data_IF_496645137656
#
_entry.id   IF_496645137656
#
_cell.length_a   1.000
_cell.length_b   1.000
_cell.length_c   1.000
_cell.angle_alpha   90.00
_cell.angle_beta   90.00
_cell.angle_gamma   90.00
#
_symmetry.space_group_name_H-M   'P 1'
#
loop_
_entity.id
_entity.type
_entity.pdbx_description
1 polymer ?
#
# COMPACT_ATOMS: atom_id res chain seq x y z
N UNK A 1 -0.82 24.79 -9.72
CA UNK A 1 -0.84 23.94 -8.69
C UNK A 1 0.27 23.86 -7.69
N UNK A 2 -0.46 23.79 -6.25
CA UNK A 2 0.02 23.92 -4.97
C UNK A 2 1.19 22.88 -4.98
N UNK A 3 2.91 22.99 -5.02
CA UNK A 3 3.44 21.48 -4.84
C UNK A 3 2.95 20.70 -3.49
N UNK A 4 2.61 19.44 -3.71
CA UNK A 4 2.12 18.92 -2.39
C UNK A 4 3.22 18.39 -2.00
N UNK A 5 3.27 18.76 -0.45
CA UNK A 5 4.53 17.95 -0.15
C UNK A 5 4.06 16.65 -0.07
N UNK A 6 5.44 15.93 0.21
CA UNK A 6 5.80 14.29 -0.04
C UNK A 6 6.77 13.91 0.51
N UNK A 7 6.66 13.03 0.84
CA UNK A 7 7.82 12.12 1.98
C UNK A 7 7.90 10.17 1.51
N UNK A 8 8.73 9.29 1.11
CA UNK A 8 9.08 8.32 0.96
C UNK A 8 9.53 7.94 2.13
N UNK A 9 8.79 6.76 2.91
CA UNK A 9 9.36 6.31 4.01
C UNK A 9 9.78 4.47 3.85
N UNK A 10 11.08 4.58 3.53
CA UNK A 10 11.59 3.06 2.88
C UNK A 10 12.52 2.73 4.16
N UNK A 11 13.06 1.77 4.14
CA UNK A 11 13.59 0.63 5.02
C UNK A 11 15.30 0.20 4.35
N UNK A 12 15.77 -0.15 5.65
CA UNK A 12 17.32 -1.13 5.03
C UNK A 12 17.00 -2.68 4.50
N UNK A 13 15.93 -2.88 4.84
CA UNK A 13 15.48 -4.29 4.85
C UNK A 13 13.87 -4.83 4.71
N UNK A 14 13.53 -5.52 4.42
CA UNK A 14 12.41 -6.22 4.71
C UNK A 14 12.11 -7.02 6.99
N UNK A 15 11.43 -5.82 7.18
CA UNK A 15 11.22 -6.62 8.99
C UNK A 15 11.72 -5.63 9.57
N UNK A 16 12.67 -4.19 9.01
CA UNK A 16 13.13 -2.83 9.57
C UNK A 16 12.35 -2.35 10.70
N UNK A 17 10.29 -2.70 10.44
CA UNK A 17 9.61 -1.99 10.75
C UNK A 17 9.26 -0.46 9.63
N UNK A 18 9.53 -0.71 8.83
CA UNK A 18 9.15 0.66 7.68
C UNK A 18 7.37 0.30 7.68
N UNK A 19 6.81 -0.56 7.34
CA UNK A 19 5.36 -0.62 7.54
C UNK A 19 5.00 -0.22 8.48
N UNK A 20 5.15 -0.57 9.79
CA UNK A 20 4.48 0.05 10.94
C UNK A 20 5.00 1.16 11.30
N UNK A 21 6.50 1.96 10.82
CA UNK A 21 6.37 3.59 10.96
C UNK A 21 5.69 4.43 9.88
N UNK A 22 5.68 4.07 8.78
CA UNK A 22 4.66 4.89 7.91
C UNK A 22 3.28 4.80 8.00
N UNK A 23 2.20 3.51 9.00
CA UNK A 23 1.28 3.59 8.89
C UNK A 23 0.86 4.55 10.69
N UNK A 24 2.33 4.60 11.23
CA UNK A 24 2.24 5.38 12.43
C UNK A 24 2.60 6.80 12.09
N UNK A 25 3.43 7.28 11.14
CA UNK A 25 3.35 8.11 10.56
C UNK A 25 2.14 9.28 10.24
N UNK A 26 1.30 8.28 8.80
CA UNK A 26 0.12 8.61 8.63
C UNK A 26 -1.26 8.72 9.85
N UNK A 27 -0.68 8.22 10.84
CA UNK A 27 -2.17 7.95 11.78
C UNK A 27 -1.63 9.08 12.66
N UNK A 28 -0.23 9.63 13.17
CA UNK A 28 0.08 11.04 13.52
C UNK A 28 -0.29 12.38 12.78
N UNK A 29 -0.34 12.26 11.30
CA UNK A 29 -0.74 13.34 10.81
C UNK A 29 -2.06 12.99 10.32
N UNK A 30 -2.95 12.32 10.10
CA UNK A 30 -4.33 12.38 9.98
C UNK A 30 -4.68 13.20 11.44
N UNK A 31 -4.51 12.22 12.95
CA UNK A 31 -4.64 12.62 14.20
C UNK A 31 -4.55 14.34 14.28
N UNK A 32 -3.49 14.66 13.39
CA UNK A 32 -3.34 16.61 13.48
C UNK A 32 -4.29 16.67 12.59
N UNK A 33 -5.10 16.35 12.15
CA UNK A 33 -5.99 16.72 10.68
C UNK A 33 -5.63 16.94 9.52
N UNK A 34 -4.54 16.68 9.26
CA UNK A 34 -3.80 16.90 7.68
C UNK A 34 -4.86 15.74 6.88
N UNK A 35 -5.06 16.16 5.69
CA UNK A 35 -5.80 15.30 4.56
C UNK A 35 -4.71 14.40 4.45
N UNK A 36 -4.14 13.61 4.77
CA UNK A 36 -2.72 12.30 4.60
C UNK A 36 -3.00 11.47 2.79
N UNK A 37 -2.66 11.60 1.84
CA UNK A 37 -2.63 10.79 0.65
C UNK A 37 -1.58 9.49 0.51
N UNK A 38 -2.10 8.33 1.55
CA UNK A 38 -1.30 7.28 1.11
C UNK A 38 -1.27 6.28 -0.38
N UNK A 39 0.35 6.18 -0.26
CA UNK A 39 0.81 5.26 -1.39
C UNK A 39 1.99 3.85 -0.99
N UNK A 40 1.51 2.95 -1.23
CA UNK A 40 2.73 1.87 -1.41
C UNK A 40 3.28 2.06 -2.59
N UNK A 41 4.68 1.82 -2.56
CA UNK A 41 5.18 0.66 -3.80
C UNK A 41 5.31 -0.73 -3.77
N UNK A 42 5.29 -1.08 -5.27
CA UNK A 42 4.64 -1.91 -5.77
C UNK A 42 3.39 -2.68 -5.70
N UNK A 43 3.52 -4.13 -5.89
CA UNK A 43 1.99 -4.72 -6.04
C UNK A 43 1.43 -5.37 -5.08
N UNK A 44 1.56 -4.58 -4.01
CA UNK A 44 1.11 -4.55 -2.53
C UNK A 44 -0.63 -4.58 -2.37
N UNK A 45 -1.26 -5.43 -2.40
CA UNK A 45 -3.01 -5.40 -1.86
C UNK A 45 -3.09 -5.34 -0.58
N UNK A 46 -2.60 -5.50 0.45
CA UNK A 46 -2.67 -5.38 2.30
C UNK A 46 -2.19 -3.96 2.95
N UNK A 47 -1.34 -3.87 3.01
CA UNK A 47 -0.66 -2.63 3.23
C UNK A 47 -1.89 -1.10 2.91
N UNK A 48 -2.21 -1.39 1.60
CA UNK A 48 -2.89 -0.31 1.49
C UNK A 48 -4.47 -0.12 2.08
N UNK A 49 -4.91 -1.48 2.08
CA UNK A 49 -6.14 -1.62 3.25
C UNK A 49 -5.59 -0.76 4.42
N UNK A 50 -4.92 -1.28 5.24
CA UNK A 50 -4.62 -0.26 6.57
C UNK A 50 -4.50 1.80 6.11
N UNK A 51 -3.22 1.50 5.10
CA UNK A 51 -3.49 3.36 4.73
C UNK A 51 -4.67 3.75 5.22
N UNK A 52 -5.71 2.89 3.90
CA UNK A 52 -7.11 4.12 3.45
C UNK A 52 -8.12 3.78 5.35
N UNK A 53 -7.31 2.91 5.54
CA UNK A 53 -8.55 2.79 6.85
C UNK A 53 -8.27 3.95 7.69
N UNK A 54 -6.56 4.12 8.25
CA UNK A 54 -6.37 5.37 8.31
C UNK A 54 -6.67 6.23 8.29
N UNK A 55 -5.85 6.68 6.62
CA UNK A 55 -6.07 8.26 6.28
C UNK A 55 -7.58 8.31 6.01
N UNK A 56 -8.66 7.55 5.98
CA UNK A 56 -9.85 8.23 5.13
C UNK A 56 -9.52 8.10 3.81
N UNK A 57 -8.98 7.64 2.75
CA UNK A 57 -8.50 8.28 1.36
C UNK A 57 -7.98 6.97 1.36
N UNK A 58 -8.27 6.39 -0.04
CA UNK A 58 -8.31 4.67 -0.89
C UNK A 58 -5.85 5.36 -1.26
N UNK A 59 -5.49 4.25 -0.32
CA UNK A 59 -4.16 4.29 -0.93
C UNK A 59 -4.13 3.92 -2.66
N UNK A 60 -3.17 3.77 -3.01
CA UNK A 60 -2.65 3.55 -3.90
C UNK A 60 -1.24 3.11 -4.56
N UNK A 61 -1.10 2.30 -5.25
CA UNK A 61 -0.46 1.38 -5.59
C UNK A 61 0.58 2.35 -6.28
N UNK A 62 2.13 2.45 -6.27
CA UNK A 62 3.35 3.12 -7.59
C UNK A 62 4.46 1.78 -7.99
N UNK A 63 3.89 1.52 -8.95
CA UNK A 63 4.64 0.88 -9.45
C UNK A 63 5.70 0.58 -10.76
N UNK A 64 6.62 1.14 -10.84
CA UNK A 64 7.16 1.67 -12.01
C UNK A 64 7.33 0.10 -13.49
N UNK A 65 7.35 -0.64 -12.88
CA UNK A 65 7.28 -1.70 -14.08
C UNK A 65 5.63 -2.49 -14.36
N UNK A 66 4.90 -2.16 -13.81
CA UNK A 66 3.16 -2.45 -14.27
C UNK A 66 2.59 -1.38 -14.91
N UNK A 67 3.39 0.00 -14.50
CA UNK A 67 2.79 1.59 -15.41
C UNK A 67 3.58 2.54 -15.57
N UNK A 68 4.92 1.87 -15.63
CA UNK A 68 5.87 3.36 -16.52
C UNK A 68 5.95 3.65 -15.31
N UNK A 69 6.92 5.08 -15.77
CA UNK A 69 7.39 6.20 -14.96
C UNK A 69 6.45 7.46 -15.38
N UNK A 70 5.86 7.40 -16.05
CA UNK A 70 4.24 8.29 -16.51
C UNK A 70 3.43 7.92 -15.69
N UNK A 71 2.66 6.47 -15.65
CA UNK A 71 1.86 6.03 -14.79
C UNK A 71 1.60 6.27 -13.66
N UNK A 72 3.20 6.27 -12.52
CA UNK A 72 3.75 6.69 -11.54
C UNK A 72 3.63 7.87 -11.15
N UNK A 73 3.74 8.87 -11.94
CA UNK A 73 3.45 10.48 -11.83
C UNK A 73 1.97 10.47 -12.16
N UNK A 74 1.08 9.89 -13.16
CA UNK A 74 -0.26 10.83 -12.82
C UNK A 74 -1.03 9.89 -11.46
N UNK A 75 -0.40 8.85 -11.54
CA UNK A 75 -1.39 8.01 -10.21
C UNK A 75 -0.79 8.81 -9.38
N UNK A 76 0.06 9.42 -9.11
CA UNK A 76 0.33 10.19 -8.08
C UNK A 76 -0.59 11.50 -8.38
N UNK A 77 -0.11 12.18 -9.35
CA UNK A 77 -0.89 13.80 -9.47
C UNK A 77 -2.04 13.53 -9.15
N UNK A 78 -3.09 12.84 -9.66
CA UNK A 78 -4.42 12.78 -9.75
C UNK A 78 -4.93 12.58 -8.29
N UNK A 79 -4.38 11.66 -7.71
CA UNK A 79 -4.29 11.16 -6.08
C UNK A 79 -4.46 12.06 -5.34
N UNK A 80 -3.42 12.99 -5.28
CA UNK A 80 -3.29 13.96 -5.23
C UNK A 80 -4.40 15.60 -4.27
N UNK A 81 -5.24 15.10 -5.31
CA UNK A 81 -6.03 16.51 -5.32
C UNK A 81 -6.96 16.16 -3.77
N UNK A 82 -6.59 17.38 -3.52
CA UNK A 82 -7.22 18.04 -2.13
C UNK A 82 -6.65 17.32 -0.91
N UNK A 83 -5.33 16.69 -1.20
CA UNK A 83 -4.35 16.26 -0.20
C UNK A 83 -3.21 17.23 0.90
N UNK A 84 -3.19 17.50 1.55
CA UNK A 84 -2.06 18.04 2.00
C UNK A 84 -0.65 18.03 2.39
N UNK A 85 -0.63 16.48 2.19
CA UNK A 85 0.59 15.44 2.52
C UNK A 85 0.61 13.87 1.50
N UNK A 86 1.06 13.69 0.45
CA UNK A 86 1.32 12.61 0.41
C UNK A 86 2.93 11.86 1.48
N UNK A 87 2.16 10.61 1.51
CA UNK A 87 3.01 9.63 2.17
C UNK A 87 2.98 8.25 1.43
N UNK A 88 4.48 7.94 0.97
CA UNK A 88 4.91 7.11 0.04
C UNK A 88 5.09 5.83 1.37
N UNK A 89 4.81 3.94 1.43
CA UNK A 89 5.40 3.90 1.86
C UNK A 89 6.20 2.65 1.15
N UNK A 90 7.22 2.79 1.22
CA UNK A 90 8.21 1.61 0.32
C UNK A 90 7.58 0.04 0.57
N UNK A 91 8.58 -0.37 -0.37
CA UNK A 91 8.62 -1.98 -0.26
C UNK A 91 10.12 -2.57 -0.53
N UNK A 92 10.28 -3.60 0.29
CA UNK A 92 11.56 -4.72 1.04
C UNK A 92 12.87 -3.33 1.71
N UNK A 93 14.07 -3.21 0.98
CA UNK A 93 14.63 -2.60 1.22
C UNK A 93 14.94 -1.13 0.17
N UNK A 94 15.43 -0.28 0.95
CA UNK A 94 15.28 1.03 -0.42
C UNK A 94 15.89 0.51 -1.70
N UNK A 95 16.84 0.01 -1.88
CA UNK A 95 17.58 -0.03 -3.01
C UNK A 95 17.16 -1.52 -3.95
N UNK A 96 16.16 -2.27 -3.22
CA UNK A 96 15.86 -3.61 -3.62
C UNK A 96 14.47 -3.56 -4.58
N UNK A 97 15.02 -3.96 -5.81
CA UNK A 97 14.11 -3.80 -7.34
C UNK A 97 13.96 -5.15 -7.89
N UNK A 98 13.70 -5.09 -8.89
CA UNK A 98 13.43 -6.13 -9.60
C UNK A 98 15.05 -6.47 -10.11
N UNK A 99 14.91 -7.90 -10.28
CA UNK A 99 16.69 -9.21 -10.30
C UNK A 99 17.76 -8.25 -9.42
N UNK A 100 17.31 -7.35 -8.54
CA UNK A 100 18.67 -6.61 -7.74
C UNK A 100 19.01 -5.75 -8.50
N UNK A 101 18.05 -4.95 -9.35
CA UNK A 101 18.45 -3.85 -10.06
C UNK A 101 17.94 -2.46 -8.90
N UNK A 102 17.99 -1.97 -9.77
CA UNK A 102 17.26 -0.47 -9.03
C UNK A 102 15.91 -0.38 -9.72
N UNK A 103 15.64 -0.96 -10.61
CA UNK A 103 14.31 -0.82 -11.53
C UNK A 103 13.38 -1.40 -10.61
N UNK A 104 12.15 -0.83 -10.33
CA UNK A 104 11.07 -0.68 -9.60
C UNK A 104 11.10 -1.01 -8.28
N UNK A 105 12.61 -0.51 -7.82
CA UNK A 105 12.95 -0.46 -6.33
C UNK A 105 12.05 0.80 -5.60
N UNK A 106 12.30 1.16 -4.17
CA UNK A 106 11.52 2.13 -3.67
C UNK A 106 12.40 3.41 -4.37
N UNK A 107 13.39 3.23 -4.33
CA UNK A 107 14.76 4.54 -4.85
C UNK A 107 14.72 4.53 -6.29
N UNK A 108 13.91 4.02 -7.31
CA UNK A 108 13.34 4.47 -8.58
C UNK A 108 11.58 5.44 -8.30
N UNK A 109 11.03 4.53 -7.42
CA UNK A 109 9.87 5.53 -6.92
C UNK A 109 10.35 6.72 -6.79
N UNK A 110 11.34 6.86 -5.48
CA UNK A 110 11.80 8.25 -5.15
C UNK A 110 12.47 9.29 -5.90
N UNK A 111 12.76 8.70 -7.00
CA UNK A 111 13.51 9.42 -7.96
C UNK A 111 12.49 9.70 -9.11
N UNK A 112 11.13 8.96 -9.42
CA UNK A 112 10.13 9.84 -10.06
C UNK A 112 8.97 10.61 -10.05
N UNK A 113 9.29 10.87 -8.56
CA UNK A 113 8.13 11.42 -7.42
C UNK A 113 9.71 13.01 -6.89
N UNK A 114 10.66 13.45 -7.24
CA UNK A 114 11.19 13.54 -6.78
C UNK A 114 11.22 13.85 -4.82
N UNK A 115 11.23 13.23 -4.59
CA UNK A 115 10.71 12.77 -3.08
C UNK A 115 11.65 12.44 -2.31
N UNK A 116 11.83 13.18 -1.18
CA UNK A 116 12.78 12.98 0.17
C UNK A 116 12.57 11.64 0.38
N UNK A 117 13.68 10.77 1.24
CA UNK A 117 13.04 9.47 1.48
C UNK A 117 13.38 9.66 2.88
N UNK A 118 12.74 9.19 4.18
CA UNK A 118 12.62 8.63 5.40
C UNK A 118 13.46 7.39 5.43
N UNK A 119 14.05 7.40 5.98
CA UNK A 119 14.88 6.25 5.92
C UNK A 119 14.92 5.70 7.22
N UNK A 120 14.36 3.99 7.27
CA UNK A 120 13.99 3.50 8.59
C UNK A 120 15.05 2.58 9.06
N UNK A 121 15.65 2.64 9.98
CA UNK A 121 17.07 1.37 10.33
C UNK A 121 16.40 0.56 11.85
N UNK A 122 16.64 -0.53 11.58
CA UNK A 122 16.34 -1.10 12.74
C UNK A 122 17.66 -1.32 13.58
N UNK A 123 17.92 -0.68 14.90
CA UNK A 123 18.42 -0.20 15.87
C UNK A 123 18.88 -1.20 16.99
N UNK A 124 17.71 -2.81 16.84
CA UNK A 124 17.64 -3.66 17.74
C UNK A 124 19.41 -4.58 17.16
N UNK A 125 19.83 -4.47 18.45
CA UNK A 125 21.15 -5.04 18.69
C UNK A 125 22.93 -4.10 18.55
N UNK A 126 22.26 -3.09 17.64
CA UNK A 126 23.12 -2.27 17.51
C UNK A 126 23.05 -1.09 17.62
N UNK A 127 24.50 -0.33 18.26
CA UNK A 127 24.49 0.78 18.45
C UNK A 127 25.49 1.82 17.81
N UNK A 128 26.78 2.25 17.68
CA UNK A 128 27.04 3.03 16.59
C UNK A 128 27.40 2.48 15.49
N UNK A 129 27.53 1.32 15.09
CA UNK A 129 26.97 0.74 13.81
C UNK A 129 25.90 1.56 12.90
N UNK A 130 24.72 1.34 13.58
CA UNK A 130 24.08 1.83 12.87
C UNK A 130 23.92 3.26 11.89
N UNK A 131 24.98 4.30 12.39
CA UNK A 131 25.74 5.55 11.42
C UNK A 131 26.31 4.94 10.53
N UNK A 132 27.28 3.72 10.50
CA UNK A 132 27.74 3.46 9.24
C UNK A 132 26.99 2.88 8.49
N UNK A 133 25.59 2.57 8.57
CA UNK A 133 24.94 1.68 7.27
C UNK A 133 23.97 2.98 7.24
N UNK A 134 23.69 4.38 8.01
CA UNK A 134 22.87 5.46 7.70
C UNK A 134 23.66 5.91 6.35
N UNK A 135 25.62 6.27 6.71
CA UNK A 135 26.43 6.81 5.93
C UNK A 135 26.12 5.87 4.73
N UNK A 136 26.12 4.51 4.71
CA UNK A 136 26.17 3.99 3.46
C UNK A 136 25.11 4.03 2.42
N UNK A 137 24.09 3.99 3.00
CA UNK A 137 22.68 4.57 2.29
C UNK A 137 22.66 5.81 1.72
N UNK A 138 23.08 6.19 2.31
CA UNK A 138 23.15 8.27 2.09
C UNK A 138 24.21 8.63 0.93
N UNK A 139 25.10 7.76 1.04
CA UNK A 139 26.29 7.98 0.05
C UNK A 139 26.35 6.92 -1.15
N UNK A 140 24.97 6.25 -1.53
CA UNK A 140 25.21 4.80 -2.37
C UNK A 140 24.32 5.29 -3.49
N UNK A 141 23.57 6.13 -3.73
CA UNK A 141 23.25 6.34 -4.83
C UNK A 141 22.94 7.83 -4.75
N UNK A 142 23.65 8.80 -5.23
CA UNK A 142 23.55 10.50 -5.27
C UNK A 142 22.26 11.08 -5.88
N UNK A 143 21.70 10.05 -6.84
CA UNK A 143 20.41 10.86 -7.24
C UNK A 143 19.06 10.14 -6.52
N UNK A 144 19.52 9.32 -4.93
CA UNK A 144 18.20 9.39 -3.87
C UNK A 144 18.73 9.72 -2.70
N UNK A 145 17.60 11.05 -2.42
CA UNK A 145 17.55 12.18 -1.44
C UNK A 145 17.63 11.55 -0.07
N UNK A 146 17.93 11.22 0.30
CA UNK A 146 17.79 10.48 2.05
C UNK A 146 18.25 11.75 3.39
N UNK A 147 16.56 12.25 2.99
CA UNK A 147 16.72 13.72 4.05
C UNK A 147 16.66 13.45 5.44
N UNK A 148 16.21 12.26 6.15
CA UNK A 148 15.45 12.43 7.16
C UNK A 148 15.94 10.42 7.75
N UNK A 149 16.18 10.23 9.35
CA UNK A 149 16.04 8.86 9.47
C UNK A 149 15.33 8.56 10.60
N UNK A 150 14.63 7.58 10.83
CA UNK A 150 13.93 7.06 12.33
C UNK A 150 14.79 5.56 12.20
N UNK A 151 15.06 5.57 13.98
CA UNK A 151 15.76 4.13 14.27
C UNK A 151 14.85 3.50 14.57
N UNK A 152 14.42 2.63 14.55
CA UNK A 152 13.62 1.53 15.28
C UNK A 152 13.83 0.44 16.30
N UNK A 153 13.36 -0.18 16.96
CA UNK A 153 13.53 -0.82 18.16
C UNK A 153 14.78 -0.24 18.96
N UNK A 154 14.45 1.37 19.28
CA UNK A 154 15.73 1.35 20.75
C UNK A 154 15.14 0.80 21.74
N UNK A 155 16.00 0.08 22.54
CA UNK A 155 16.17 -0.99 23.63
C UNK A 155 15.80 -0.35 24.73
N UNK A 156 16.49 0.75 24.75
CA UNK A 156 16.27 2.01 26.11
C UNK A 156 16.69 3.07 26.50
N UNK A 157 16.64 4.06 27.05
CA UNK A 157 17.05 5.66 27.34
C UNK A 157 18.68 5.55 26.64
N UNK A 158 19.27 4.99 27.39
CA UNK A 158 20.76 4.45 27.43
C UNK A 158 21.14 4.14 25.75
N UNK A 159 20.28 3.72 25.38
CA UNK A 159 20.74 3.04 23.73
C UNK A 159 20.22 4.28 22.85
N UNK A 160 19.14 4.97 23.31
CA UNK A 160 19.09 6.44 22.42
C UNK A 160 20.64 7.64 22.80
N UNK A 161 20.81 7.77 23.91
CA UNK A 161 22.09 8.41 24.00
C UNK A 161 23.18 8.11 23.18
N UNK A 162 23.33 7.02 23.07
CA UNK A 162 24.62 6.17 22.27
C UNK A 162 24.63 6.65 20.77
N UNK A 163 23.20 6.80 19.97
CA UNK A 163 22.65 6.82 18.89
C UNK A 163 22.20 7.90 18.37
N UNK A 164 21.81 9.03 19.38
CA UNK A 164 21.44 10.31 19.16
C UNK A 164 22.08 11.22 18.12
N UNK A 165 23.40 11.51 18.19
CA UNK A 165 24.19 12.05 17.32
C UNK A 165 24.47 11.40 15.85
N UNK A 166 23.72 11.82 15.02
CA UNK A 166 23.70 11.73 13.28
C UNK A 166 24.69 13.21 12.35
N UNK A 167 25.88 12.56 11.70
CA UNK A 167 26.54 13.50 11.23
C UNK A 167 26.17 13.90 10.03
N UNK A 168 25.60 12.68 8.96
CA UNK A 168 25.22 12.37 8.08
C UNK A 168 23.87 12.71 7.51
N UNK A 169 22.81 12.29 8.16
CA UNK A 169 21.49 13.22 8.12
C UNK A 169 20.62 13.20 9.44
N UNK A 170 19.57 14.38 9.69
CA UNK A 170 19.10 14.36 10.73
C UNK A 170 18.29 13.29 11.39
N UNK A 171 18.10 13.04 12.49
CA UNK A 171 17.19 12.01 13.20
C UNK A 171 16.45 12.39 13.31
N UNK A 172 15.21 12.15 12.97
CA UNK A 172 13.51 12.49 12.74
C UNK A 172 12.66 11.42 13.99
N UNK A 173 13.19 10.45 14.52
CA UNK A 173 12.48 9.86 16.02
C UNK A 173 13.63 8.61 16.03
N UNK A 174 12.88 7.97 17.32
CA UNK A 174 13.77 7.30 18.20
C UNK A 174 12.74 5.79 18.51
N UNK A 175 11.85 5.38 17.65
CA UNK A 175 10.81 4.32 18.38
C UNK A 175 11.52 3.52 18.88
N UNK A 176 10.93 2.87 20.50
CA UNK A 176 11.06 1.99 21.39
C UNK A 176 10.34 0.69 21.16
N UNK A 177 11.53 -0.24 21.36
CA UNK A 177 11.11 -1.83 21.23
C UNK A 177 9.23 -1.86 21.68
N UNK A 178 8.63 -2.12 21.16
CA UNK A 178 7.03 -2.40 21.51
C UNK A 178 6.69 -3.47 20.73
N UNK A 179 6.75 -4.81 22.36
CA UNK A 179 6.30 -6.14 22.05
C UNK A 179 4.98 -6.49 22.08
N UNK A 180 4.24 -5.55 22.40
CA UNK A 180 2.81 -5.12 22.80
C UNK A 180 2.10 -5.30 21.84
N UNK A 181 2.68 -4.22 21.13
CA UNK A 181 1.94 -3.97 19.44
C UNK A 181 2.04 -4.64 18.32
N UNK A 182 2.69 -5.96 18.34
CA UNK A 182 2.72 -7.08 16.96
C UNK A 182 1.65 -7.06 16.62
N UNK A 183 1.23 -6.73 15.16
CA UNK A 183 0.67 -7.40 14.23
C UNK A 183 0.55 -8.60 13.64
N UNK A 184 -0.68 -9.09 13.52
CA UNK A 184 -0.69 -10.83 13.31
C UNK A 184 -0.02 -10.76 11.93
N UNK A 185 0.43 -11.98 11.38
CA UNK A 185 0.76 -12.36 10.10
C UNK A 185 0.40 -13.25 9.31
N UNK A 186 0.34 -13.23 8.38
CA UNK A 186 -0.03 -14.84 7.11
C UNK A 186 0.74 -14.81 6.34
N UNK A 187 0.23 -16.32 5.44
CA UNK A 187 1.26 -16.39 4.24
C UNK A 187 1.79 -15.09 3.06
N UNK A 188 0.75 -14.11 2.81
CA UNK A 188 1.40 -13.33 1.99
C UNK A 188 1.26 -11.81 2.92
N UNK A 189 1.73 -11.71 3.90
CA UNK A 189 1.98 -10.31 4.83
C UNK A 189 1.06 -10.17 5.94
N UNK A 190 0.25 -8.98 6.24
CA UNK A 190 -0.17 -8.40 7.58
C UNK A 190 -1.82 -9.02 7.04
N UNK A 191 -2.65 -9.29 8.50
CA UNK A 191 -4.26 -9.79 8.24
C UNK A 191 -4.44 -8.26 7.72
N UNK A 192 -5.92 -8.39 7.10
CA UNK A 192 -6.06 -6.97 6.67
C UNK A 192 -6.54 -5.62 7.40
N UNK A 193 -6.95 -4.94 6.95
CA UNK A 193 -7.31 -3.83 7.91
C UNK A 193 -8.39 -3.90 8.65
N UNK A 194 -9.62 -4.57 7.83
CA UNK A 194 -10.81 -4.96 8.60
C UNK A 194 -10.62 -6.13 10.11
N UNK A 195 -9.70 -6.95 10.19
CA UNK A 195 -9.32 -7.81 10.79
C UNK A 195 -9.03 -7.18 12.25
N UNK A 196 -7.69 -6.22 11.82
CA UNK A 196 -6.87 -5.75 12.74
C UNK A 196 -6.50 -4.20 12.65
N UNK A 197 -7.03 -3.54 14.05
CA UNK A 197 -6.95 -2.35 14.42
C UNK A 197 -5.15 -1.86 14.60
N UNK A 198 -4.72 -2.74 15.31
CA UNK A 198 -3.13 -2.39 15.73
C UNK A 198 -2.44 -1.51 14.78
N UNK A 199 -2.29 -1.13 13.42
CA UNK A 199 -1.70 -0.19 13.17
C UNK A 199 -1.74 0.98 13.37
N UNK A 200 -3.16 1.61 13.48
CA UNK A 200 -3.68 2.82 13.95
C UNK A 200 -3.12 3.33 15.11
N UNK A 201 -3.14 2.28 16.07
CA UNK A 201 -2.16 2.03 17.84
C UNK A 201 -0.91 2.86 17.86
N UNK A 202 0.17 2.42 16.39
CA UNK A 202 1.60 3.37 16.43
C UNK A 202 1.64 4.80 16.08
N UNK A 203 0.42 5.55 15.74
CA UNK A 203 0.25 6.72 15.78
C UNK A 203 0.31 7.90 17.02
N UNK A 204 0.14 7.30 18.50
CA UNK A 204 0.30 7.70 19.43
C UNK A 204 2.09 7.38 19.93
N UNK A 205 2.60 6.56 19.16
CA UNK A 205 4.09 6.40 19.42
C UNK A 205 4.79 6.62 18.32
N UNK A 206 4.63 7.21 17.25
CA UNK A 206 5.33 7.68 16.26
C UNK A 206 4.83 9.63 16.44
N UNK A 207 3.81 10.12 17.06
CA UNK A 207 3.85 11.21 17.79
C UNK A 207 4.50 11.51 18.96
N UNK A 208 4.74 10.70 19.40
CA UNK A 208 5.47 10.75 20.98
C UNK A 208 6.93 10.76 20.81
N UNK A 209 7.36 10.39 19.46
CA UNK A 209 8.51 9.53 19.69
C UNK A 209 9.48 10.49 18.40
N UNK A 210 8.78 10.80 17.25
CA UNK A 210 9.54 11.28 16.42
C UNK A 210 9.30 13.12 16.35
N UNK A 211 9.46 13.46 15.26
CA UNK A 211 9.38 14.93 15.31
C UNK A 211 8.95 15.55 13.79
N UNK A 212 7.76 15.10 14.03
CA UNK A 212 6.34 15.25 13.25
C UNK A 212 6.69 16.54 12.21
N UNK A 213 6.54 17.82 13.57
CA UNK A 213 7.38 19.01 12.09
C UNK A 213 8.05 19.23 11.43
N UNK A 214 9.67 18.22 11.86
CA UNK A 214 10.26 18.41 11.22
C UNK A 214 10.61 17.27 10.08
N UNK A 215 9.41 16.33 9.98
CA UNK A 215 9.07 15.42 8.86
C UNK A 215 8.44 16.06 7.91
N UNK A 216 7.70 16.89 8.19
CA UNK A 216 6.83 17.67 7.76
C UNK A 216 7.24 19.10 6.88
N UNK A 217 8.47 19.57 7.37
CA UNK A 217 9.55 19.92 6.96
C UNK A 217 10.33 19.47 5.70
N UNK A 218 11.14 18.60 5.72
CA UNK A 218 11.27 17.74 4.90
C UNK A 218 10.18 17.35 3.42
N UNK A 219 9.25 16.81 4.24
CA UNK A 219 8.02 16.83 2.97
C UNK A 219 8.02 17.95 1.84
N UNK A 220 8.03 18.98 2.35
CA UNK A 220 8.02 20.15 2.15
C UNK A 220 9.04 20.45 1.24
N UNK A 221 10.10 20.19 0.93
CA UNK A 221 11.53 20.24 0.51
C UNK A 221 11.41 19.68 -0.86
N UNK A 222 10.12 18.91 -1.06
CA UNK A 222 9.73 18.46 -2.13
C UNK A 222 9.64 19.52 -3.57
N UNK A 223 9.92 19.36 -4.66
CA UNK A 223 9.73 20.24 -5.96
C UNK A 223 8.51 20.38 -6.58
N UNK A 224 7.94 21.18 -6.62
CA UNK A 224 6.82 20.78 -7.93
C UNK A 224 6.99 19.66 -8.74
N UNK A 225 6.06 18.48 -9.24
CA UNK A 225 6.45 17.36 -10.43
C UNK A 225 5.60 18.88 -11.61
N UNK A 226 5.67 17.92 -12.71
CA UNK A 226 5.55 18.75 -14.09
C UNK A 226 3.75 18.13 -13.63
N UNK A 227 2.95 19.00 -14.51
CA UNK A 227 1.83 18.74 -14.35
C UNK A 227 1.52 17.58 -15.35
N UNK A 228 0.50 16.50 -15.26
CA UNK A 228 0.02 15.45 -15.93
C UNK A 228 -0.42 15.69 -17.15
N UNK A 229 -0.73 14.87 -18.14
CA UNK A 229 -1.38 15.41 -19.62
C UNK A 229 -2.81 15.93 -18.80
N UNK A 230 -3.77 16.39 -19.62
CA UNK A 230 -5.13 16.27 -19.92
C UNK A 230 -5.65 15.10 -20.28
N UNK A 231 -6.81 14.86 -19.14
CA UNK A 231 -7.01 13.17 -19.37
C UNK A 231 -8.10 13.78 -20.49
N UNK A 232 -8.67 12.64 -21.40
CA UNK A 232 -9.47 12.43 -22.15
C UNK A 232 -10.57 12.78 -21.22
N UNK A 233 -12.05 13.07 -22.20
CA UNK A 233 -13.03 13.32 -21.78
C UNK A 233 -13.52 11.46 -21.27
N UNK A 234 -14.69 11.62 -20.85
CA UNK A 234 -15.27 10.15 -20.10
C UNK A 234 -16.27 10.14 -21.55
N UNK A 235 -16.23 8.65 -21.54
CA UNK A 235 -17.19 8.39 -22.67
C UNK A 235 -18.56 8.17 -21.73
N UNK A 236 -19.45 8.59 -22.60
CA UNK A 236 -20.88 7.59 -21.83
C UNK A 236 -21.09 6.13 -21.73
N UNK A 237 -21.02 6.10 -20.54
CA UNK A 237 -21.22 4.69 -19.97
C UNK A 237 -21.71 3.48 -20.91
N UNK A 238 -21.13 2.91 -21.39
CA UNK A 238 -21.54 1.62 -22.58
C UNK A 238 -21.65 0.71 -21.96
N UNK A 239 -21.77 0.17 -20.97
CA UNK A 239 -21.30 -1.39 -20.01
C UNK A 239 -21.33 -1.43 -18.64
N UNK A 240 -22.33 -2.04 -18.30
CA UNK A 240 -22.40 -2.42 -16.81
C UNK A 240 -21.42 -3.57 -16.22
N UNK A 241 -20.27 -3.45 -15.73
CA UNK A 241 -19.16 -3.89 -14.97
C UNK A 241 -19.80 -4.82 -14.06
N UNK A 242 -20.04 -6.17 -13.63
CA UNK A 242 -20.05 -6.73 -12.06
C UNK A 242 -18.41 -6.77 -11.70
N UNK A 243 -18.20 -6.45 -10.42
CA UNK A 243 -17.26 -6.71 -9.90
C UNK A 243 -17.24 -7.17 -8.39
N UNK A 244 -16.54 -8.68 -8.01
CA UNK A 244 -17.05 -9.36 -6.86
C UNK A 244 -16.25 -8.34 -6.02
N UNK A 245 -16.82 -7.97 -4.76
CA UNK A 245 -15.95 -7.75 -3.91
C UNK A 245 -16.40 -7.63 -2.46
N UNK A 246 -15.93 -8.74 -1.68
CA UNK A 246 -16.25 -8.90 -0.53
C UNK A 246 -14.84 -9.20 0.34
N UNK A 247 -15.09 -9.92 1.84
CA UNK A 247 -14.20 -10.19 2.61
C UNK A 247 -13.22 -11.78 1.47
N UNK A 248 -13.81 -12.45 0.69
CA UNK A 248 -13.27 -13.73 -0.53
C UNK A 248 -12.82 -12.60 -1.87
N UNK A 249 -13.36 -11.45 -2.11
CA UNK A 249 -12.46 -10.94 -3.46
C UNK A 249 -12.27 -9.81 -3.04
N UNK A 250 -11.11 -9.66 -2.57
CA UNK A 250 -10.40 -8.16 -1.82
C UNK A 250 -8.83 -8.17 -2.31
N UNK A 251 -8.65 -8.30 -3.58
CA UNK A 251 -7.39 -7.87 -4.31
C UNK A 251 -8.24 -7.26 -5.48
N UNK A 252 -7.94 -5.85 -5.10
CA UNK A 252 -7.84 -4.70 -6.18
C UNK A 252 -6.70 -3.62 -6.27
N UNK A 253 -6.46 -3.51 -7.42
CA UNK A 253 -5.33 -2.05 -7.93
C UNK A 253 -6.64 -0.89 -7.73
N UNK A 254 -6.71 -0.11 -7.19
CA UNK A 254 -7.82 1.19 -7.01
C UNK A 254 -7.82 1.70 -8.66
N UNK A 255 -6.36 1.75 -8.92
CA UNK A 255 -5.91 2.58 -10.66
C UNK A 255 -6.35 1.68 -11.82
N UNK A 256 -6.84 0.21 -11.56
CA UNK A 256 -7.54 -0.70 -12.48
C UNK A 256 -8.91 0.05 -12.71
N UNK A 257 -9.53 -0.27 -11.82
CA UNK A 257 -11.02 0.30 -11.59
C UNK A 257 -11.34 1.60 -11.95
N UNK A 258 -10.50 2.54 -11.96
CA UNK A 258 -11.03 3.87 -12.55
C UNK A 258 -10.68 3.98 -13.58
N UNK A 259 -9.40 3.19 -14.31
CA UNK A 259 -9.13 2.90 -15.58
C UNK A 259 -10.43 2.50 -16.59
N UNK A 260 -10.54 1.47 -16.01
CA UNK A 260 -12.31 0.63 -15.92
C UNK A 260 -13.24 1.83 -16.14
N UNK A 261 -13.80 2.43 -15.29
CA UNK A 261 -14.59 3.75 -15.47
C UNK A 261 -14.15 4.86 -16.44
N UNK A 262 -13.41 5.17 -16.45
CA UNK A 262 -12.86 6.47 -16.95
C UNK A 262 -12.43 5.65 -18.63
N UNK A 263 -12.67 4.31 -18.98
CA UNK A 263 -12.85 3.66 -20.16
C UNK A 263 -14.78 3.56 -20.78
N UNK A 264 -15.55 3.86 -19.63
CA UNK A 264 -16.77 3.70 -20.35
C UNK A 264 -17.75 2.63 -18.94
N UNK A 265 -16.88 2.13 -18.39
CA UNK A 265 -17.35 1.09 -17.48
C UNK A 265 -18.22 1.44 -16.34
N UNK A 266 -19.71 1.33 -16.11
CA UNK A 266 -19.96 1.48 -14.88
C UNK A 266 -20.09 0.29 -13.91
N UNK A 267 -19.39 0.66 -13.26
CA UNK A 267 -18.64 -0.71 -11.67
C UNK A 267 -19.86 -1.03 -10.81
N UNK A 268 -20.80 -2.23 -10.59
CA UNK A 268 -21.25 -3.17 -9.94
C UNK A 268 -20.75 -3.63 -8.91
N UNK A 269 -20.16 -3.33 -7.93
CA UNK A 269 -19.78 -4.05 -7.16
C UNK A 269 -20.61 -4.77 -6.32
N UNK A 270 -20.30 -5.97 -5.83
CA UNK A 270 -21.48 -7.01 -5.84
C UNK A 270 -20.76 -8.20 -4.88
N UNK A 271 -21.08 -8.71 -3.46
CA UNK A 271 -20.93 -9.85 -2.44
C UNK A 271 -21.03 -11.52 -2.64
N UNK A 272 -19.78 -12.18 -3.60
CA UNK A 272 -20.10 -13.49 -3.79
C UNK A 272 -21.09 -14.08 -2.54
N UNK A 273 -20.42 -13.92 -1.75
CA UNK A 273 -21.06 -14.77 -0.21
C UNK A 273 -22.47 -14.39 0.40
N UNK A 274 -22.40 -13.06 -0.05
CA UNK A 274 -23.99 -12.95 0.91
C UNK A 274 -25.22 -12.25 -0.65
N UNK A 275 -24.65 -12.01 -1.79
CA UNK A 275 -25.52 -11.12 -2.47
C UNK A 275 -25.81 -12.70 -3.56
N UNK A 276 -27.04 -11.39 -4.84
CA UNK A 276 -27.22 -12.57 -5.78
C UNK A 276 -26.46 -11.81 -6.85
N UNK A 277 -26.35 -12.39 -8.08
CA UNK A 277 -25.58 -11.41 -9.27
C UNK A 277 -26.10 -10.68 -9.66
N UNK A 278 -25.93 -9.37 -9.76
CA UNK A 278 -26.65 -8.13 -10.69
C UNK A 278 -26.65 -8.27 -12.00
N UNK A 279 -27.32 -7.47 -12.14
CA UNK A 279 -27.48 -7.51 -13.72
C UNK A 279 -26.47 -6.91 -14.48
N UNK A 280 -25.79 -7.25 -15.30
CA UNK A 280 -24.31 -6.78 -15.76
C UNK A 280 -24.11 -6.99 -17.09
N UNK A 281 -23.36 -6.90 -17.94
CA UNK A 281 -23.40 -7.01 -19.38
C UNK A 281 -21.92 -8.19 -19.28
N UNK A 282 -20.97 -7.90 -18.22
CA UNK A 282 -19.75 -8.39 -18.17
C UNK A 282 -19.04 -9.15 -16.13
N UNK A 283 -18.12 -9.50 -16.25
CA UNK A 283 -18.16 -9.73 -15.32
C UNK A 283 -16.29 -9.84 -14.53
N UNK A 284 -15.83 -8.89 -13.71
CA UNK A 284 -14.18 -9.13 -12.87
C UNK A 284 -14.88 -9.69 -11.52
N UNK A 285 -13.76 -11.15 -11.72
CA UNK A 285 -13.35 -11.67 -10.48
C UNK A 285 -12.25 -11.71 -10.17
N UNK A 286 -11.94 -10.76 -8.95
CA UNK A 286 -10.55 -10.57 -8.55
C UNK A 286 -9.92 -11.53 -7.70
N UNK A 287 -8.80 -10.73 -7.60
CA UNK A 287 -7.98 -11.34 -6.30
C UNK A 287 -8.51 -12.14 -4.95
N UNK A 288 -8.14 -12.72 -4.10
CA UNK A 288 -8.56 -12.55 -2.62
C UNK A 288 -8.64 -13.86 -2.13
N UNK A 289 -9.35 -14.29 -1.15
CA UNK A 289 -9.14 -15.88 0.10
C UNK A 289 -9.86 -16.14 0.07
N UNK A 290 -10.60 -17.16 -1.60
CA UNK A 290 -11.80 -17.55 -1.85
C UNK A 290 -11.60 -19.38 -0.38
N UNK A 291 -10.38 -19.56 -0.10
CA UNK A 291 -10.47 -20.55 0.55
C UNK A 291 -10.66 -20.20 2.43
N UNK A 292 -10.15 -19.24 2.68
CA UNK A 292 -11.05 -19.08 3.83
C UNK A 292 -12.54 -18.91 3.89
N UNK A 293 -12.92 -19.24 2.72
CA UNK A 293 -14.86 -18.73 2.78
C UNK A 293 -15.18 -19.41 1.82
N UNK A 294 -14.73 -20.78 1.83
CA UNK A 294 -15.26 -21.59 1.07
C UNK A 294 -16.26 -22.65 1.44
N UNK A 295 -16.64 -22.94 2.79
CA UNK A 295 -18.40 -22.88 3.21
C UNK A 295 -18.95 -22.21 2.80
N UNK A 296 -19.47 -20.67 2.95
CA UNK A 296 -20.15 -19.84 2.34
C UNK A 296 -19.76 -19.42 1.31
N UNK A 297 -19.08 -19.34 -0.09
CA UNK A 297 -18.87 -19.51 -1.36
C UNK A 297 -19.77 -20.61 -1.80
N UNK A 298 -19.74 -22.07 -1.06
CA UNK A 298 -20.35 -22.98 -1.21
C UNK A 298 -21.73 -23.16 -1.35
N UNK A 299 -22.55 -22.76 -0.46
CA UNK A 299 -23.56 -22.07 -0.21
C UNK A 299 -24.29 -21.40 -0.36
N UNK A 300 -23.30 -20.32 -0.73
CA UNK A 300 -23.93 -18.71 -1.86
C UNK A 300 -24.85 -19.36 -2.92
N UNK A 301 -25.92 -18.51 -3.18
CA UNK A 301 -26.31 -18.35 -4.35
C UNK A 301 -26.15 -17.86 -5.66
N UNK A 302 -25.20 -17.52 -5.25
CA UNK A 302 -24.91 -16.53 -6.04
C UNK A 302 -23.67 -17.76 -6.96
N UNK A 303 -23.03 -18.80 -6.34
CA UNK A 303 -22.72 -19.31 -7.18
C UNK A 303 -23.18 -19.93 -8.28
N UNK A 304 -24.40 -20.21 -8.23
CA UNK A 304 -25.29 -20.98 -9.12
C UNK A 304 -25.72 -20.22 -10.42
N UNK A 305 -25.99 -18.58 -10.12
CA UNK A 305 -26.04 -17.14 -10.75
C UNK A 305 -24.74 -17.15 -11.80
N UNK A 306 -23.60 -16.98 -10.75
CA UNK A 306 -22.51 -16.87 -12.17
C UNK A 306 -22.35 -17.91 -13.28
N UNK A 307 -22.20 -19.37 -12.58
CA UNK A 307 -22.42 -20.48 -13.07
C UNK A 307 -23.37 -20.37 -14.52
N UNK A 308 -24.74 -19.77 -14.19
CA UNK A 308 -25.30 -19.71 -15.48
C UNK A 308 -24.83 -18.52 -16.77
N UNK A 309 -24.47 -17.32 -15.95
CA UNK A 309 -24.26 -16.26 -17.01
C UNK A 309 -22.88 -16.63 -17.69
N UNK A 310 -22.18 -17.29 -16.80
CA UNK A 310 -20.69 -17.78 -17.79
C UNK A 310 -20.95 -19.05 -18.80
N UNK A 311 -22.05 -20.37 -18.48
CA UNK A 311 -22.39 -21.00 -19.27
C UNK A 311 -22.94 -20.50 -20.37
N UNK A 312 -23.89 -19.27 -20.25
CA UNK A 312 -24.71 -18.71 -21.21
C UNK A 312 -23.69 -17.51 -22.08
N UNK A 313 -22.52 -17.45 -21.74
CA UNK A 313 -21.70 -16.97 -22.60
C UNK A 313 -20.80 -15.52 -22.31
N UNK A 314 -21.48 -15.05 -20.95
CA UNK A 314 -20.81 -13.78 -20.11
C UNK A 314 -19.37 -13.75 -20.26
N UNK A 315 -19.12 -12.30 -20.80
CA UNK A 315 -17.48 -12.28 -21.04
C UNK A 315 -17.10 -12.17 -19.45
N UNK A 316 -16.33 -12.62 -18.96
CA UNK A 316 -15.54 -12.76 -17.73
C UNK A 316 -13.94 -12.81 -17.55
N UNK A 317 -13.68 -11.88 -16.82
CA UNK A 317 -12.47 -11.51 -16.19
C UNK A 317 -11.87 -12.43 -15.24
N UNK A 318 -11.13 -13.19 -14.59
CA UNK A 318 -11.12 -13.68 -13.67
C UNK A 318 -9.76 -14.08 -13.37
N UNK A 319 -9.03 -13.73 -12.37
CA UNK A 319 -7.78 -13.54 -11.28
C UNK A 319 -7.49 -14.44 -10.05
N UNK A 320 -6.73 -14.89 -10.32
CA UNK A 320 -6.28 -15.64 -8.56
C UNK A 320 -7.30 -16.25 -7.81
N UNK A 321 -7.88 -15.65 -7.06
CA UNK A 321 -8.80 -16.37 -5.89
C UNK A 321 -10.16 -16.06 -7.09
N UNK A 322 -10.31 -15.52 -8.50
CA UNK A 322 -11.68 -15.65 -9.18
C UNK A 322 -11.19 -16.59 -10.12
N UNK A 323 -10.16 -16.82 -10.50
CA UNK A 323 -9.99 -18.16 -11.03
C UNK A 323 -10.21 -19.41 -10.21
N UNK A 324 -9.68 -19.49 -9.01
CA UNK A 324 -9.78 -20.65 -8.06
C UNK A 324 -11.85 -20.39 -7.84
N UNK A 325 -12.34 -19.65 -8.11
CA UNK A 325 -13.75 -19.71 -7.42
C UNK A 325 -14.75 -20.00 -9.02
N UNK A 326 -14.19 -19.58 -10.13
CA UNK A 326 -14.95 -20.47 -11.65
C UNK A 326 -14.34 -21.66 -11.38
N UNK A 327 -13.54 -22.45 -11.08
CA UNK A 327 -13.22 -23.96 -11.06
C UNK A 327 -14.71 -24.94 -10.77
N UNK A 328 -14.24 -26.09 -11.16
CA UNK A 328 -15.57 -27.11 -9.93
C UNK A 328 -15.80 -27.42 -8.77
N UNK A 329 -14.24 -27.03 -8.19
CA UNK A 329 -14.56 -27.56 -6.79
C UNK A 329 -13.29 -26.62 -6.25
N UNK A 330 -12.95 -26.81 -4.69
CA UNK A 330 -11.87 -26.19 -3.81
C UNK A 330 -11.94 -27.33 -2.83
N UNK A 331 -10.84 -27.87 -2.94
CA UNK A 331 -9.71 -28.82 -1.88
C UNK A 331 -9.33 -28.33 -0.65
N UNK A 332 -9.96 -28.22 0.46
CA UNK A 332 -9.21 -27.82 1.84
C UNK A 332 -9.53 -29.21 2.85
N UNK A 333 -8.18 -29.27 3.90
CA UNK A 333 -7.78 -30.40 4.60
C UNK A 333 -8.75 -31.54 4.18
N UNK A 334 -8.90 -31.95 3.21
CA UNK A 334 -9.59 -33.57 2.61
C UNK A 334 -10.72 -32.85 2.38
N UNK A 335 -11.74 -32.04 2.57
CA UNK A 335 -12.77 -31.41 1.89
C UNK A 335 -13.19 -30.60 1.04
N UNK A 336 -13.87 -31.18 -0.21
CA UNK A 336 -14.46 -30.67 -0.93
C UNK A 336 -15.43 -29.98 -0.47
N UNK A 337 -15.36 -28.30 -1.62
CA UNK A 337 -16.33 -27.09 -1.42
C UNK A 337 -16.66 -26.95 -3.27
N UNK A 338 -17.99 -27.39 -3.71
CA UNK A 338 -18.27 -26.52 -5.13
C UNK A 338 -17.96 -25.11 -5.12
N UNK A 339 -17.43 -25.15 -6.20
CA UNK A 339 -17.33 -23.59 -6.97
C UNK A 339 -18.32 -23.43 -8.22
N UNK A 340 -18.04 -22.28 -8.53
CA UNK A 340 -19.18 -21.44 -9.57
C UNK A 340 -19.10 -22.19 -11.11
#
# INVERSE_FOLDING_TARGET
MRPIPRIVVAGTHSGCGKTTLASGLMAALTARGFAVQPFKVGPDFIDPTHHSAICGRISRNLDPFMMGEEGVRETFLSATTGADIAVVEGAMGLFDGLEGSDAASTAHVAKILDAPVLLVVDAGGASRSVHAIVQGYAGFDPAVRIAGVIFNRIGSPRHRAMIEATESVPACGWVPRRGDLAVRSRHLGLEMAAEDGAMARFGGVVEETCDIPGIMGLARSAPPLPAPPEAPGLPEAQIRLGVANDAAFCFYYADNLDRLAQAGAELIFFSPVADRLPEMDALYMGGGYPELHAEALAASRCREDVRRVVDDGMPVFAECGGLIYLSERLTIDNRDHPMA
#
